data_IF_124160304644
#
_entry.id   IF_124160304644
#
_cell.length_a   1.000
_cell.length_b   1.000
_cell.length_c   1.000
_cell.angle_alpha   90.00
_cell.angle_beta   90.00
_cell.angle_gamma   90.00
#
_symmetry.space_group_name_H-M   'P 1'
#
loop_
_entity.id
_entity.type
_entity.pdbx_description
1 polymer ?
#
# COMPACT_ATOMS: atom_id res chain seq x y z
N UNK A 1 7.36 -4.39 8.49
CA UNK A 1 8.95 -4.44 8.74
C UNK A 1 9.38 -5.17 7.15
N UNK A 2 10.36 -4.68 7.08
CA UNK A 2 10.29 -5.22 5.57
C UNK A 2 12.49 -5.64 5.30
N UNK A 3 12.69 -6.67 5.55
CA UNK A 3 14.51 -6.72 5.40
C UNK A 3 14.64 -6.08 3.90
N UNK A 4 14.57 -5.33 3.25
CA UNK A 4 14.65 -4.99 1.75
C UNK A 4 15.08 -5.69 0.74
N UNK A 5 16.75 -5.92 1.25
CA UNK A 5 17.87 -6.27 0.52
C UNK A 5 17.77 -7.90 0.43
N UNK A 6 17.08 -8.26 1.85
CA UNK A 6 16.65 -10.02 1.29
C UNK A 6 15.70 -10.12 0.86
N UNK A 7 14.65 -9.15 0.95
CA UNK A 7 13.37 -10.44 0.20
C UNK A 7 13.23 -9.10 -1.20
N UNK A 8 13.66 -8.08 -1.43
CA UNK A 8 13.63 -7.45 -2.75
C UNK A 8 15.28 -6.96 -3.14
N UNK A 9 15.87 -7.51 -3.00
CA UNK A 9 17.98 -7.07 -3.38
C UNK A 9 17.49 -5.85 -4.68
N UNK A 10 17.01 -6.45 -5.96
CA UNK A 10 17.18 -5.07 -6.72
C UNK A 10 16.80 -3.62 -5.87
N UNK A 11 15.08 -3.84 -5.73
CA UNK A 11 14.45 -2.37 -4.79
C UNK A 11 15.59 -2.09 -3.84
N UNK A 12 16.31 -2.50 -3.20
CA UNK A 12 17.73 -2.19 -2.51
C UNK A 12 18.33 -1.51 -2.52
N UNK A 13 19.40 -2.00 -3.55
CA UNK A 13 20.02 -1.68 -4.63
C UNK A 13 20.09 -0.07 -5.09
N UNK A 14 18.85 -0.22 -5.78
CA UNK A 14 18.14 0.97 -6.77
C UNK A 14 17.74 1.88 -5.17
N UNK A 15 17.60 1.51 -4.34
CA UNK A 15 17.20 2.74 -2.94
C UNK A 15 18.53 3.17 -2.46
N UNK A 16 19.67 2.39 -2.64
CA UNK A 16 20.67 2.87 -2.44
C UNK A 16 21.53 3.60 -3.30
N UNK A 17 21.32 3.84 -4.47
CA UNK A 17 21.60 3.95 -5.42
C UNK A 17 21.15 5.92 -5.37
N UNK A 18 19.98 6.15 -5.22
CA UNK A 18 18.93 7.17 -5.09
C UNK A 18 19.67 7.27 -3.80
N UNK A 19 19.64 7.11 -2.87
CA UNK A 19 20.32 7.58 -1.68
C UNK A 19 21.36 8.53 -2.01
N UNK A 20 22.51 7.52 -3.05
CA UNK A 20 23.57 8.12 -3.01
C UNK A 20 23.66 9.28 -4.09
N UNK A 21 22.57 9.69 -4.90
CA UNK A 21 22.37 10.54 -5.15
C UNK A 21 21.85 12.01 -4.14
N UNK A 22 21.75 12.06 -2.98
CA UNK A 22 21.29 12.86 -1.71
C UNK A 22 22.27 13.15 -1.22
N UNK A 23 23.23 12.31 -0.60
CA UNK A 23 24.40 11.49 -0.15
C UNK A 23 25.09 10.42 0.21
N UNK A 24 26.32 10.53 -0.42
CA UNK A 24 26.70 9.76 -0.21
C UNK A 24 27.61 8.99 1.23
N UNK A 25 27.29 9.63 1.79
CA UNK A 25 27.98 9.10 3.44
C UNK A 25 26.82 8.33 3.94
N UNK A 26 25.42 9.04 3.84
CA UNK A 26 24.26 7.90 3.40
C UNK A 26 24.45 6.64 2.96
N UNK A 27 24.36 6.64 1.81
CA UNK A 27 24.32 5.36 1.03
C UNK A 27 25.26 4.29 1.43
N UNK A 28 26.44 5.01 1.49
CA UNK A 28 27.99 3.92 2.17
C UNK A 28 27.40 3.62 3.62
N UNK A 29 26.20 3.89 4.74
CA UNK A 29 26.17 3.51 5.48
C UNK A 29 24.92 2.81 5.55
N UNK A 30 24.16 2.20 4.63
CA UNK A 30 22.92 1.04 3.79
C UNK A 30 23.92 -0.18 3.88
N UNK A 31 23.63 -0.84 5.26
CA UNK A 31 23.71 -2.19 4.83
C UNK A 31 22.77 -3.49 4.46
N UNK A 32 23.17 -4.86 4.06
CA UNK A 32 22.10 -5.50 3.94
C UNK A 32 20.84 -6.07 5.00
N UNK A 33 21.13 -5.31 5.67
CA UNK A 33 20.15 -5.31 7.01
C UNK A 33 19.26 -4.47 6.82
N UNK A 34 19.15 -3.51 5.67
CA UNK A 34 18.35 -2.20 6.00
C UNK A 34 16.98 -2.61 6.03
N UNK A 35 16.11 -1.72 6.81
CA UNK A 35 15.01 -2.04 7.27
C UNK A 35 14.00 -1.04 6.15
N UNK A 36 12.65 -1.26 5.81
CA UNK A 36 11.63 -0.11 5.27
C UNK A 36 10.18 -0.75 6.27
N UNK A 37 10.19 0.36 6.85
CA UNK A 37 8.89 -0.11 7.72
C UNK A 37 7.79 0.80 6.86
N UNK A 38 6.50 0.20 6.86
CA UNK A 38 5.65 0.97 6.34
C UNK A 38 4.55 1.15 6.96
N UNK A 39 3.64 1.91 7.14
CA UNK A 39 2.63 2.53 8.42
C UNK A 39 1.40 3.05 7.89
N UNK A 40 0.20 2.90 8.08
CA UNK A 40 -1.04 3.77 7.52
C UNK A 40 -0.79 4.78 8.93
N UNK A 41 -1.15 6.23 8.98
CA UNK A 41 -1.35 7.04 9.79
C UNK A 41 -2.30 6.99 9.88
N UNK A 42 -3.93 6.63 9.60
CA UNK A 42 -5.00 6.97 9.86
C UNK A 42 -6.03 5.36 9.13
N UNK A 43 -7.32 5.77 9.83
CA UNK A 43 -8.35 4.52 8.43
C UNK A 43 -8.07 5.22 7.23
N UNK A 44 -7.94 4.15 6.20
CA UNK A 44 -8.14 4.34 4.79
C UNK A 44 -9.39 4.19 4.54
N UNK A 45 -9.78 5.41 3.54
CA UNK A 45 -10.91 5.69 3.02
C UNK A 45 -11.17 5.17 1.97
N UNK A 46 -12.62 4.39 1.64
CA UNK A 46 -13.14 3.41 0.78
C UNK A 46 -13.81 4.60 0.11
N UNK A 47 -13.33 5.30 -1.19
CA UNK A 47 -14.56 5.77 -2.50
C UNK A 47 -15.04 5.01 -3.12
N UNK A 48 -16.07 4.82 -3.45
CA UNK A 48 -16.76 4.27 -4.40
C UNK A 48 -18.07 5.49 -4.75
N UNK A 49 -17.83 5.28 -6.67
CA UNK A 49 -18.45 5.66 -8.04
C UNK A 49 -19.08 4.47 -8.36
N UNK A 50 -19.75 5.25 -9.27
CA UNK A 50 -20.28 4.44 -10.73
C UNK A 50 -19.65 3.83 -11.10
N UNK A 51 -18.97 2.19 -11.12
CA UNK A 51 -18.11 1.44 -11.63
C UNK A 51 -16.72 1.60 -11.52
N UNK A 52 -16.68 2.45 -10.39
CA UNK A 52 -15.28 2.02 -9.78
C UNK A 52 -14.90 2.75 -8.10
N UNK A 53 -13.68 2.09 -7.56
CA UNK A 53 -13.27 2.03 -6.43
C UNK A 53 -11.78 2.60 -5.68
N UNK A 54 -11.93 3.27 -5.00
CA UNK A 54 -10.73 3.52 -4.95
C UNK A 54 -10.31 3.47 -3.36
N UNK A 55 -9.07 3.49 -2.69
CA UNK A 55 -8.52 2.93 -1.42
C UNK A 55 -7.83 4.44 -1.23
N UNK A 56 -8.38 5.45 -0.79
CA UNK A 56 -7.59 6.60 -0.18
C UNK A 56 -6.83 6.39 0.83
N UNK A 57 -5.24 6.74 0.86
CA UNK A 57 -4.74 6.38 2.24
C UNK A 57 -3.62 7.19 2.59
N UNK A 58 -3.29 7.50 3.83
CA UNK A 58 -2.14 8.16 4.56
C UNK A 58 -1.10 7.43 4.73
N UNK A 59 0.39 7.48 4.56
CA UNK A 59 1.33 6.18 4.43
C UNK A 59 2.49 6.55 5.00
N UNK A 60 3.06 6.41 5.91
CA UNK A 60 4.27 6.56 6.81
C UNK A 60 5.14 5.58 5.94
N UNK A 61 6.83 6.06 5.38
CA UNK A 61 7.35 5.31 4.90
C UNK A 61 8.57 5.48 5.78
N UNK A 62 9.64 4.92 6.99
CA UNK A 62 10.70 4.88 7.14
C UNK A 62 11.43 4.06 6.57
N UNK A 63 13.06 4.51 6.56
CA UNK A 63 13.64 3.60 5.77
C UNK A 63 15.06 3.80 6.81
N UNK A 64 15.93 2.67 7.45
CA UNK A 64 16.36 2.56 8.39
C UNK A 64 18.01 1.89 7.76
N UNK A 65 19.18 1.86 8.18
CA UNK A 65 20.44 1.32 7.47
C UNK A 65 20.49 0.15 7.89
N UNK A 66 19.92 -0.55 8.83
CA UNK A 66 20.42 -1.26 9.60
C UNK A 66 19.22 -1.71 10.43
N UNK A 67 19.54 -3.26 10.36
CA UNK A 67 18.38 -3.65 11.64
C UNK A 67 18.64 -3.55 12.96
N UNK A 68 20.10 -3.03 13.47
CA UNK A 68 20.48 -2.60 14.93
C UNK A 68 19.72 -0.90 15.66
N UNK A 69 19.98 0.09 14.34
CA UNK A 69 19.35 1.40 14.60
C UNK A 69 18.24 1.52 14.68
N UNK A 70 17.73 2.37 16.09
CA UNK A 70 16.39 2.50 16.61
C UNK A 70 15.89 4.15 15.56
N UNK A 71 16.86 4.57 14.63
CA UNK A 71 16.16 6.21 14.72
C UNK A 71 16.60 5.57 12.55
N UNK A 72 15.42 6.26 11.89
CA UNK A 72 15.29 6.31 11.16
C UNK A 72 16.50 7.11 9.76
N UNK A 73 16.81 6.63 8.81
CA UNK A 73 17.43 7.07 7.92
C UNK A 73 16.82 9.02 7.93
N UNK A 74 15.68 8.36 7.27
CA UNK A 74 14.65 9.55 6.90
C UNK A 74 13.26 8.76 7.04
N UNK A 75 11.97 9.57 6.92
CA UNK A 75 10.52 9.47 7.17
C UNK A 75 10.12 10.14 6.16
N UNK A 76 9.44 9.35 5.10
CA UNK A 76 8.25 10.07 4.33
C UNK A 76 6.88 10.15 4.61
N UNK A 77 5.97 11.31 4.60
CA UNK A 77 4.67 11.14 4.54
C UNK A 77 4.69 11.02 2.99
N UNK A 78 3.53 10.06 2.58
CA UNK A 78 2.40 9.70 1.72
C UNK A 78 1.17 9.62 1.33
N UNK A 79 0.76 10.53 0.56
CA UNK A 79 -0.72 10.67 0.19
C UNK A 79 -0.86 10.09 -1.39
N UNK A 80 -1.51 8.49 -0.32
CA UNK A 80 -1.49 7.57 -2.05
C UNK A 80 -3.57 7.07 -2.32
N UNK A 81 -3.39 7.32 -3.88
CA UNK A 81 -4.76 6.08 -4.25
C UNK A 81 -4.44 4.76 -4.42
N UNK A 82 -4.94 3.78 -3.95
CA UNK A 82 -5.31 2.36 -4.63
C UNK A 82 -6.04 2.07 -5.44
N UNK A 83 -6.13 1.56 -6.43
CA UNK A 83 -7.35 1.03 -7.39
C UNK A 83 -7.89 -0.01 -6.32
N UNK A 84 -9.67 -0.09 -6.32
CA UNK A 84 -10.03 -1.21 -5.28
C UNK A 84 -11.21 -2.36 -6.05
N UNK A 85 -10.95 -2.98 -6.65
CA UNK A 85 -11.73 -3.84 -7.37
C UNK A 85 -12.26 -5.13 -6.55
N UNK A 86 -13.91 -4.76 -6.87
CA UNK A 86 -15.14 -5.89 -6.13
C UNK A 86 -15.05 -7.05 -7.00
N UNK A 87 -14.97 -8.26 -6.31
CA UNK A 87 -15.59 -9.39 -7.27
C UNK A 87 -16.24 -10.40 -6.66
N UNK A 88 -17.37 -11.66 -6.98
CA UNK A 88 -17.21 -12.38 -6.17
C UNK A 88 -16.74 -14.00 -6.50
N UNK A 89 -16.28 -14.53 -5.05
CA UNK A 89 -15.80 -15.85 -5.14
C UNK A 89 -15.99 -16.85 -4.16
N UNK A 90 -16.92 -18.01 -4.97
CA UNK A 90 -18.04 -18.50 -3.94
C UNK A 90 -19.15 -17.75 -2.90
N UNK A 91 -19.41 -18.23 -1.92
CA UNK A 91 -20.10 -17.01 -1.45
C UNK A 91 -19.61 -15.96 -0.63
N UNK A 92 -18.25 -15.06 -1.36
CA UNK A 92 -17.82 -13.98 -0.06
C UNK A 92 -17.56 -13.13 -2.01
N UNK A 93 -17.94 -11.76 -0.88
CA UNK A 93 -17.53 -10.59 -1.69
C UNK A 93 -15.78 -10.46 -1.25
N UNK A 94 -15.01 -10.22 -2.48
CA UNK A 94 -13.89 -9.93 -2.38
C UNK A 94 -13.61 -8.55 -2.58
N UNK A 95 -12.29 -8.04 -2.34
CA UNK A 95 -11.84 -6.63 -2.11
C UNK A 95 -10.47 -7.18 -2.64
N UNK A 96 -10.02 -6.70 -3.74
CA UNK A 96 -8.50 -6.62 -4.17
C UNK A 96 -8.13 -5.68 -4.17
N UNK A 97 -7.08 -4.66 -3.85
CA UNK A 97 -6.02 -3.16 -4.22
C UNK A 97 -5.16 -3.73 -5.63
N UNK A 98 -5.36 -2.97 -6.51
CA UNK A 98 -4.46 -3.24 -7.40
C UNK A 98 -3.48 -2.14 -7.72
N UNK A 99 -3.50 -1.13 -8.49
CA UNK A 99 -2.60 0.05 -8.76
C UNK A 99 -2.47 0.63 -7.05
N UNK A 100 -1.14 1.61 -7.54
CA UNK A 100 -1.22 2.59 -6.32
C UNK A 100 -0.41 3.48 -6.68
N UNK A 101 -0.84 5.11 -6.70
CA UNK A 101 -0.53 6.38 -7.33
C UNK A 101 -0.28 6.87 -5.65
N UNK A 102 1.13 7.52 -5.89
CA UNK A 102 1.38 8.45 -4.63
C UNK A 102 1.27 10.28 -5.48
N UNK A 103 0.22 10.44 -5.03
CA UNK A 103 -0.19 12.09 -5.51
C UNK A 103 0.72 13.35 -4.69
N UNK A 104 1.07 12.84 -3.43
CA UNK A 104 2.08 14.01 -2.39
C UNK A 104 2.90 13.02 -1.80
N UNK A 105 4.26 13.00 -2.41
CA UNK A 105 5.30 12.55 -0.80
C UNK A 105 6.09 13.88 -0.04
N UNK A 106 6.34 14.04 0.98
CA UNK A 106 6.88 15.21 1.81
C UNK A 106 8.06 14.69 2.76
N UNK A 107 9.22 14.95 2.96
CA UNK A 107 9.99 14.91 4.22
C UNK A 107 9.41 15.50 5.13
N UNK A 108 9.24 14.38 6.66
CA UNK A 108 8.63 14.23 7.63
C UNK A 108 9.76 14.46 8.68
N UNK A 109 10.92 13.41 8.27
CA UNK A 109 12.14 14.09 9.04
C UNK A 109 13.29 12.99 8.48
N UNK A 110 14.68 13.77 8.67
CA UNK A 110 15.81 13.31 7.63
C UNK A 110 17.30 13.47 8.63
N UNK A 111 17.88 12.48 8.97
CA UNK A 111 18.81 11.75 9.52
C UNK A 111 19.95 11.95 8.85
N UNK A 112 19.50 12.27 7.33
CA UNK A 112 20.71 12.30 6.40
C UNK A 112 20.92 13.68 5.64
N UNK A 113 20.35 14.62 5.75
CA UNK A 113 20.50 16.22 5.71
C UNK A 113 18.76 16.61 5.04
N UNK A 114 18.15 17.39 5.07
CA UNK A 114 17.35 18.00 3.98
C UNK A 114 17.59 17.49 2.55
N UNK A 115 16.44 17.05 1.57
CA UNK A 115 16.45 16.73 0.45
C UNK A 115 15.11 16.58 -0.06
N UNK A 116 15.32 16.57 -1.54
CA UNK A 116 14.12 17.03 -2.45
C UNK A 116 13.50 15.35 -2.16
N UNK A 117 11.96 15.27 -1.87
CA UNK A 117 11.53 13.81 -1.50
C UNK A 117 11.21 13.35 -2.93
N UNK A 118 10.74 14.27 -3.76
CA UNK A 118 10.34 13.85 -5.68
C UNK A 118 12.21 12.79 -5.47
N UNK A 119 13.19 12.98 -5.41
CA UNK A 119 14.38 12.70 -5.89
C UNK A 119 13.90 10.71 -5.32
N UNK A 120 13.14 10.39 -4.43
CA UNK A 120 12.37 9.24 -4.22
C UNK A 120 11.30 8.91 -4.58
N UNK A 121 10.21 9.07 -5.65
CA UNK A 121 9.42 9.06 -6.13
C UNK A 121 9.14 7.67 -6.36
N UNK A 122 10.18 7.23 -7.73
CA UNK A 122 10.26 5.90 -8.13
C UNK A 122 10.40 5.01 -7.41
N UNK A 123 11.04 5.05 -7.04
CA UNK A 123 11.58 4.66 -5.62
C UNK A 123 10.57 3.66 -4.48
N UNK A 124 9.69 4.80 -4.18
CA UNK A 124 8.96 4.72 -3.32
C UNK A 124 7.65 4.36 -3.95
N UNK A 125 7.12 4.58 -5.01
CA UNK A 125 6.32 3.86 -5.69
C UNK A 125 6.56 2.13 -5.80
N UNK A 126 7.50 2.05 -6.26
CA UNK A 126 8.11 0.45 -6.59
C UNK A 126 8.04 -0.37 -5.34
N UNK A 127 8.36 0.43 -3.66
CA UNK A 127 8.12 0.04 -2.87
C UNK A 127 6.50 -0.57 -2.36
N UNK A 128 5.86 0.59 -2.70
CA UNK A 128 4.56 0.59 -2.32
C UNK A 128 3.98 -1.18 -2.84
N UNK A 129 3.83 -0.87 -4.05
CA UNK A 129 3.58 -1.89 -4.86
C UNK A 129 4.06 -3.43 -5.16
N UNK A 130 5.53 -3.69 -4.02
CA UNK A 130 5.87 -4.92 -4.24
C UNK A 130 5.67 -4.98 -2.68
N UNK A 131 5.06 -4.25 -1.86
CA UNK A 131 5.39 -4.36 -0.76
C UNK A 131 4.15 -4.46 0.30
N UNK A 132 3.45 -3.05 -0.17
CA UNK A 132 2.28 -2.61 0.55
C UNK A 132 0.75 -2.94 0.38
N UNK A 133 0.74 -3.36 -1.04
CA UNK A 133 -0.24 -3.56 -1.86
C UNK A 133 -0.77 -5.71 -1.79
N UNK A 134 0.40 -6.01 -1.67
CA UNK A 134 0.55 -7.62 -1.19
C UNK A 134 0.19 -8.15 -0.19
N UNK A 135 0.88 -7.39 0.89
CA UNK A 135 0.43 -7.35 2.06
C UNK A 135 -1.40 -6.67 2.81
N UNK A 136 -1.60 -5.99 1.99
CA UNK A 136 -3.12 -5.40 2.11
C UNK A 136 -4.02 -6.76 1.70
N UNK A 137 -3.72 -7.18 0.39
CA UNK A 137 -4.81 -8.34 0.03
C UNK A 137 -4.19 -9.38 0.75
N UNK A 138 -3.02 -10.11 1.23
CA UNK A 138 -3.00 -11.07 1.93
C UNK A 138 -4.02 -10.61 3.30
N UNK A 139 -4.70 -9.51 3.96
CA UNK A 139 -5.36 -9.56 4.66
C UNK A 139 -6.96 -9.40 4.38
N UNK A 140 -7.10 -8.47 3.15
CA UNK A 140 -8.41 -9.02 2.31
C UNK A 140 -8.91 -9.96 2.02
N UNK A 141 -8.01 -10.93 1.73
CA UNK A 141 -8.23 -12.38 1.02
C UNK A 141 -9.44 -13.08 1.84
N UNK A 142 -9.63 -13.15 3.15
CA UNK A 142 -11.21 -13.25 3.75
C UNK A 142 -12.46 -12.75 2.95
N UNK A 143 -12.35 -12.12 1.94
CA UNK A 143 -13.56 -11.49 1.52
C UNK A 143 -14.64 -11.07 2.62
N UNK A 144 -15.78 -11.09 2.58
CA UNK A 144 -17.17 -10.50 2.85
C UNK A 144 -17.90 -11.84 2.81
N UNK A 145 -18.67 -12.62 4.11
CA UNK A 145 -19.40 -12.93 3.69
C UNK A 145 -20.90 -12.85 3.23
N UNK A 146 -21.59 -13.53 2.40
CA UNK A 146 -22.62 -13.35 1.38
C UNK A 146 -24.11 -14.25 1.57
N UNK A 147 -23.91 -14.64 3.18
CA UNK A 147 -24.31 -15.48 3.74
C UNK A 147 -26.17 -15.18 3.74
N UNK A 148 -26.10 -13.53 3.93
CA UNK A 148 -27.41 -13.10 4.21
C UNK A 148 -28.46 -13.43 3.11
N UNK A 149 -27.80 -13.36 1.80
CA UNK A 149 -28.75 -13.91 0.48
C UNK A 149 -29.16 -14.95 0.53
N UNK A 150 -28.60 -16.40 0.80
CA UNK A 150 -29.22 -17.44 0.94
C UNK A 150 -29.96 -17.72 2.62
N UNK A 151 -29.98 -17.08 3.47
CA UNK A 151 -30.58 -16.97 4.29
C UNK A 151 -31.68 -16.10 4.00
N UNK A 152 -32.22 -15.26 2.94
CA UNK A 152 -33.50 -14.74 2.71
C UNK A 152 -34.17 -15.50 1.31
N UNK A 153 -33.74 -17.15 0.90
CA UNK A 153 -33.95 -17.92 -0.05
C UNK A 153 -33.63 -17.60 -1.26
N UNK A 154 -32.57 -16.75 -1.62
CA UNK A 154 -32.05 -16.57 -3.14
C UNK A 154 -31.05 -17.55 -2.96
N UNK A 155 -30.85 -18.10 -4.25
CA UNK A 155 -29.60 -19.06 -4.25
C UNK A 155 -28.68 -18.10 -5.12
N UNK A 156 -28.00 -16.53 -5.46
CA UNK A 156 -27.23 -16.39 -5.95
C UNK A 156 -27.41 -14.70 -5.73
N UNK A 157 -26.48 -14.02 -5.38
CA UNK A 157 -25.83 -12.22 -5.34
C UNK A 157 -25.55 -12.15 -6.49
N UNK A 158 -25.77 -10.67 -6.61
CA UNK A 158 -24.93 -10.11 -8.01
C UNK A 158 -24.70 -8.41 -6.99
N UNK A 159 -23.78 -8.27 -7.30
CA UNK A 159 -23.27 -6.55 -6.83
C UNK A 159 -23.07 -5.62 -7.69
N UNK A 160 -23.44 -4.01 -7.56
CA UNK A 160 -22.83 -3.41 -8.04
C UNK A 160 -22.86 -1.69 -7.37
N UNK A 161 -21.79 -1.20 -7.51
CA UNK A 161 -21.49 0.25 -7.03
C UNK A 161 -22.26 1.23 -7.78
N UNK A 162 -22.79 2.23 -6.78
CA UNK A 162 -23.09 3.36 -7.04
C UNK A 162 -22.72 4.19 -6.31
N UNK A 163 -22.69 5.28 -6.18
CA UNK A 163 -22.10 6.70 -5.52
C UNK A 163 -22.67 6.63 -3.85
N UNK A 164 -21.14 6.42 -3.51
CA UNK A 164 -20.74 6.21 -1.85
C UNK A 164 -21.34 4.85 -1.46
N UNK A 165 -21.93 3.96 -2.46
CA UNK A 165 -22.15 2.64 -1.61
C UNK A 165 -22.15 1.08 -2.53
N UNK A 166 -21.93 0.29 -1.75
CA UNK A 166 -22.08 -1.09 -2.40
C UNK A 166 -23.20 -1.75 -2.66
N UNK A 167 -23.91 -2.14 -3.33
CA UNK A 167 -25.36 -2.95 -3.46
C UNK A 167 -25.50 -4.02 -3.80
N UNK A 168 -26.23 -4.93 -2.76
CA UNK A 168 -25.88 -6.17 -2.98
C UNK A 168 -27.29 -7.02 -3.52
N UNK A 169 -27.57 -7.67 -4.60
CA UNK A 169 -28.84 -7.81 -4.48
C UNK A 169 -28.99 -9.36 -4.96
N UNK A 170 -30.28 -10.02 -5.08
CA UNK A 170 -30.85 -11.41 -6.19
C UNK A 170 -30.02 -11.50 -7.03
N UNK A 171 -29.44 -12.02 -7.55
CA UNK A 171 -28.93 -12.25 -9.23
C UNK A 171 -29.89 -12.49 -10.09
N UNK A 172 -31.28 -13.57 -9.47
CA UNK A 172 -32.43 -13.75 -9.77
C UNK A 172 -33.61 -13.82 -9.00
N UNK A 173 -34.75 -13.72 -9.36
CA UNK A 173 -36.19 -13.74 -8.54
C UNK A 173 -36.67 -14.96 -8.78
#
# INVERSE_FOLDING_TARGET
>A
MVLLDYVLPELARRLKSNIKMISEKAANQLQRTQIVKILTQKTPELLLDYGSAKVAQQIVLEVFATSEVRRPFFTLGIEANSEAQFYTKDDQLMLNLNEISSHRIHLMNSGIGLFNPGLLKDITSEILTSVLIPNENGKLRSGIPMSMIKALGFEAASWSLTKDALVITPASS
#
